data_IF_809923189685
#
_entry.id   IF_809923189685
#
_cell.length_a   1.000
_cell.length_b   1.000
_cell.length_c   1.000
_cell.angle_alpha   90.00
_cell.angle_beta   90.00
_cell.angle_gamma   90.00
#
_symmetry.space_group_name_H-M   'P 1'
#
loop_
_entity.id
_entity.type
_entity.pdbx_description
1 polymer ?
#
# COMPACT_ATOMS: atom_id res chain seq x y z
N UNK A 1 2.82 11.86 7.57
CA UNK A 1 1.50 12.27 8.70
C UNK A 1 0.16 10.92 7.73
N UNK A 2 0.03 12.17 6.58
CA UNK A 2 -0.83 10.78 5.96
C UNK A 2 -0.83 9.52 5.60
N UNK A 3 0.50 9.56 4.42
CA UNK A 3 1.16 8.43 4.40
C UNK A 3 1.41 7.23 5.28
N UNK A 4 1.76 7.36 6.26
CA UNK A 4 2.08 6.20 7.78
C UNK A 4 0.53 5.58 8.07
N UNK A 5 -0.75 6.89 8.21
CA UNK A 5 -1.64 6.42 8.35
C UNK A 5 -2.95 5.47 7.46
N UNK A 6 -2.87 6.15 5.72
CA UNK A 6 -3.03 5.39 5.10
C UNK A 6 -2.40 4.38 4.78
N UNK A 7 -1.05 3.62 4.62
CA UNK A 7 -0.46 2.13 4.17
C UNK A 7 -0.39 1.63 5.38
N UNK A 8 -0.63 2.07 6.93
CA UNK A 8 -1.06 0.84 8.01
C UNK A 8 -2.08 0.54 8.54
N UNK A 9 -3.27 1.26 7.76
CA UNK A 9 -4.49 0.92 7.42
C UNK A 9 -4.59 0.12 6.31
N UNK A 10 -4.47 0.04 5.67
CA UNK A 10 -4.12 -0.93 4.10
C UNK A 10 -3.53 -2.63 4.48
N UNK A 11 -2.04 -2.35 4.98
CA UNK A 11 -1.32 -3.26 5.87
C UNK A 11 -1.06 -3.01 7.44
N UNK A 12 -1.98 -3.14 7.88
CA UNK A 12 -1.36 -3.06 9.34
C UNK A 12 -0.91 -5.17 9.73
N UNK A 13 0.19 -4.42 10.80
CA UNK A 13 0.57 -5.77 11.81
C UNK A 13 -0.54 -6.45 11.94
N UNK A 14 -0.66 -8.13 11.69
CA UNK A 14 -1.12 -9.03 12.04
C UNK A 14 -0.24 -10.30 11.92
N UNK A 15 0.00 -11.32 12.90
CA UNK A 15 0.16 -11.97 13.50
C UNK A 15 1.96 -12.42 13.09
N UNK A 16 2.27 -12.95 12.15
CA UNK A 16 3.73 -12.87 11.93
C UNK A 16 3.76 -11.91 10.85
N UNK A 17 2.84 -11.22 10.14
CA UNK A 17 3.36 -9.94 9.21
C UNK A 17 3.34 -8.94 9.91
N UNK A 18 4.14 -8.23 10.12
CA UNK A 18 4.23 -7.09 9.99
C UNK A 18 3.62 -5.73 9.17
N UNK A 19 3.90 -4.54 10.05
CA UNK A 19 3.40 -3.38 9.27
C UNK A 19 3.76 -2.85 8.29
N UNK A 20 3.52 -1.68 7.21
CA UNK A 20 3.92 -1.67 6.18
C UNK A 20 5.10 -0.19 6.34
N UNK A 21 4.41 0.01 7.31
CA UNK A 21 5.50 0.93 8.13
C UNK A 21 6.84 0.31 9.00
N UNK A 22 6.65 -0.51 9.37
CA UNK A 22 7.60 -1.42 10.11
C UNK A 22 8.70 -2.32 8.97
N UNK A 23 8.48 -2.44 7.96
CA UNK A 23 9.58 -2.51 7.05
C UNK A 23 9.61 -1.59 5.73
N UNK A 24 9.24 -0.17 6.26
CA UNK A 24 9.63 1.13 5.41
C UNK A 24 9.33 1.32 4.23
N UNK A 25 7.77 0.90 3.65
CA UNK A 25 7.62 0.95 2.98
C UNK A 25 6.76 2.59 2.14
N UNK A 26 6.71 3.18 3.39
CA UNK A 26 7.06 4.75 3.39
C UNK A 26 7.47 5.40 2.57
N UNK A 27 8.63 5.12 3.28
CA UNK A 27 9.94 5.68 3.34
C UNK A 27 10.81 4.84 1.98
N UNK A 28 10.25 3.96 1.20
CA UNK A 28 10.61 3.60 -0.19
C UNK A 28 9.73 4.28 -0.99
N UNK A 29 8.26 4.86 -0.75
CA UNK A 29 7.80 5.19 -1.87
C UNK A 29 7.65 6.64 -2.18
N UNK A 30 8.10 7.39 -0.96
CA UNK A 30 8.59 8.76 -0.68
C UNK A 30 9.80 9.00 -1.48
N UNK A 31 10.82 8.27 -1.39
CA UNK A 31 12.11 8.17 -2.02
C UNK A 31 11.80 7.82 -3.71
N UNK A 32 10.71 6.77 -4.10
CA UNK A 32 10.45 6.51 -5.14
C UNK A 32 9.54 7.89 -6.06
N UNK A 33 8.96 8.68 -5.34
CA UNK A 33 8.13 9.63 -6.14
C UNK A 33 9.26 10.52 -6.61
N UNK A 34 10.16 10.74 -5.59
CA UNK A 34 11.50 11.96 -5.53
C UNK A 34 12.48 11.55 -6.80
N UNK A 35 12.76 10.74 -6.86
CA UNK A 35 13.59 9.95 -7.49
C UNK A 35 13.35 9.38 -8.84
N UNK A 36 12.70 8.69 -9.05
CA UNK A 36 12.14 8.05 -10.36
C UNK A 36 10.70 8.89 -11.14
N UNK A 37 10.02 9.61 -10.36
CA UNK A 37 9.01 10.64 -11.05
C UNK A 37 9.51 11.44 -11.94
N UNK A 38 9.21 12.02 -12.88
CA UNK A 38 9.09 13.06 -13.43
C UNK A 38 8.77 14.50 -13.03
N UNK A 39 8.81 15.65 -13.12
CA UNK A 39 8.16 17.12 -12.82
C UNK A 39 7.01 16.98 -12.79
N UNK A 40 6.25 16.61 -14.26
CA UNK A 40 5.28 16.59 -14.36
C UNK A 40 4.25 16.06 -13.42
N UNK A 41 4.68 14.45 -13.23
CA UNK A 41 3.88 13.12 -12.64
C UNK A 41 4.20 13.47 -11.08
N UNK A 42 5.30 14.20 -10.81
CA UNK A 42 5.52 14.66 -9.05
C UNK A 42 4.52 15.61 -8.69
N UNK A 43 4.15 16.80 -9.75
CA UNK A 43 3.20 17.63 -9.18
C UNK A 43 1.60 17.06 -9.36
N UNK A 44 1.39 15.81 -10.09
CA UNK A 44 -0.11 15.63 -10.34
C UNK A 44 -0.42 14.47 -8.92
N UNK A 45 1.16 13.67 -8.61
CA UNK A 45 0.95 12.99 -7.61
C UNK A 45 1.21 13.92 -5.90
N UNK A 46 1.50 15.18 -6.06
CA UNK A 46 1.10 15.95 -4.93
C UNK A 46 -0.20 16.71 -5.09
N UNK A 47 -0.75 17.05 -5.99
CA UNK A 47 -2.16 17.50 -6.03
C UNK A 47 -3.21 16.29 -5.81
N UNK A 48 -3.03 14.85 -6.22
CA UNK A 48 -4.05 14.30 -6.06
C UNK A 48 -3.94 14.04 -4.32
N UNK A 49 -2.61 13.97 -3.66
CA UNK A 49 -2.16 13.26 -2.23
C UNK A 49 -3.28 14.52 -1.79
N UNK A 50 -2.99 15.71 -2.04
CA UNK A 50 -3.76 16.99 -1.26
C UNK A 50 -5.15 16.98 -1.91
N UNK A 51 -5.92 16.54 -2.78
CA UNK A 51 -7.12 16.06 -2.83
C UNK A 51 -7.67 14.89 -1.71
N UNK A 52 -7.05 14.10 -2.16
CA UNK A 52 -7.07 12.80 -0.75
C UNK A 52 -7.34 13.17 0.63
N UNK A 53 -6.24 14.01 0.97
CA UNK A 53 -6.39 14.46 2.47
C UNK A 53 -7.39 15.76 2.59
N UNK A 54 -7.69 16.50 1.92
CA UNK A 54 -8.63 17.41 1.63
C UNK A 54 -10.17 16.27 2.19
N UNK A 55 -10.18 15.44 1.43
CA UNK A 55 -11.26 14.64 1.70
C UNK A 55 -11.78 13.53 2.84
N UNK A 56 -10.27 13.22 3.16
CA UNK A 56 -9.81 12.84 4.54
C UNK A 56 -10.36 13.68 5.85
N UNK A 57 -10.03 14.87 5.64
CA UNK A 57 -10.25 15.75 6.97
C UNK A 57 -11.71 16.03 6.85
N UNK A 58 -12.16 16.00 5.51
CA UNK A 58 -13.69 16.70 5.59
C UNK A 58 -14.98 15.39 6.10
N UNK A 59 -14.31 14.12 6.05
CA UNK A 59 -15.13 12.98 6.12
C UNK A 59 -14.61 13.23 7.81
N UNK A 60 -13.34 13.14 8.46
CA UNK A 60 -13.30 12.52 9.67
C UNK A 60 -13.47 14.36 10.26
N UNK A 61 -14.02 15.22 10.46
CA UNK A 61 -14.40 16.46 10.76
C UNK A 61 -13.11 16.75 11.31
N UNK A 62 -11.92 16.53 11.33
CA UNK A 62 -10.55 16.76 11.88
C UNK A 62 -10.00 18.30 11.35
N UNK A 63 -9.02 18.93 11.95
CA UNK A 63 -8.46 20.22 11.37
C UNK A 63 -6.86 19.66 10.61
N UNK A 64 -6.75 18.70 11.37
CA UNK A 64 -4.77 18.32 10.98
C UNK A 64 -4.73 16.36 11.00
N UNK A 65 -4.02 16.30 9.92
CA UNK A 65 -4.08 14.92 9.93
C UNK A 65 -3.19 13.93 10.73
N UNK A 66 -2.49 14.99 11.73
CA UNK A 66 -1.60 14.25 12.89
C UNK A 66 -2.93 14.25 13.92
N UNK A 67 -4.05 14.34 14.10
CA UNK A 67 -5.48 14.32 14.80
C UNK A 67 -6.34 12.93 13.90
N UNK A 68 -5.55 12.05 13.64
CA UNK A 68 -6.65 11.51 12.58
C UNK A 68 -6.43 9.74 13.35
N UNK A 69 -7.35 9.54 14.10
CA UNK A 69 -7.35 7.58 14.32
C UNK A 69 -7.36 7.14 13.10
N UNK A 70 -6.53 5.54 13.32
CA UNK A 70 -7.04 5.01 12.62
C UNK A 70 -8.58 4.43 11.71
N UNK A 71 -9.46 4.27 12.94
CA UNK A 71 -10.71 4.52 12.98
C UNK A 71 -11.61 5.27 11.51
N UNK A 72 -11.12 6.52 11.65
CA UNK A 72 -11.05 7.64 10.60
C UNK A 72 -10.85 7.14 9.57
N UNK A 73 -9.66 6.53 9.27
CA UNK A 73 -9.16 6.11 7.91
C UNK A 73 -9.41 4.75 7.34
N UNK A 74 -10.21 4.37 8.04
CA UNK A 74 -11.28 2.65 7.84
C UNK A 74 -12.30 2.81 6.97
N UNK A 75 -13.14 4.08 7.85
CA UNK A 75 -14.60 5.04 7.88
C UNK A 75 -14.16 5.32 6.67
N UNK A 76 -13.04 6.24 5.97
CA UNK A 76 -13.00 7.13 4.73
C UNK A 76 -13.29 6.05 3.87
N UNK A 77 -12.08 4.92 3.92
CA UNK A 77 -12.41 3.89 2.75
C UNK A 77 -12.98 3.54 2.83
N UNK A 78 -13.82 2.84 3.57
CA UNK A 78 -15.03 2.64 3.52
C UNK A 78 -16.01 3.16 2.41
N UNK A 79 -15.87 4.35 2.89
CA UNK A 79 -17.50 5.19 1.73
C UNK A 79 -16.46 5.60 0.67
N UNK A 80 -15.45 6.13 0.46
CA UNK A 80 -14.39 6.21 -0.55
C UNK A 80 -14.75 4.99 -1.54
N UNK A 81 -14.39 3.70 -1.06
CA UNK A 81 -14.52 2.71 -2.05
C UNK A 81 -15.62 2.09 -2.51
N UNK A 82 -16.89 2.33 -1.39
CA UNK A 82 -18.48 1.99 -1.88
C UNK A 82 -18.55 3.08 -2.90
N UNK A 83 -18.37 4.14 -3.41
CA UNK A 83 -18.61 5.34 -3.96
C UNK A 83 -18.37 5.01 -5.49
N UNK A 84 -18.13 6.05 -6.12
CA UNK A 84 -17.68 6.03 -7.90
C UNK A 84 -16.29 5.28 -8.12
N UNK A 85 -15.83 4.95 -9.16
CA UNK A 85 -14.50 4.68 -9.35
C UNK A 85 -13.89 5.65 -10.53
N UNK A 86 -15.03 6.38 -11.05
CA UNK A 86 -14.58 7.39 -12.00
C UNK A 86 -13.97 9.04 -10.93
N UNK A 87 -14.06 9.14 -9.32
CA UNK A 87 -13.76 9.69 -8.64
C UNK A 87 -12.30 9.72 -8.61
N UNK A 88 -11.97 10.60 -8.47
CA UNK A 88 -10.17 11.41 -8.51
C UNK A 88 -9.28 10.73 -7.20
N UNK A 89 -10.05 11.30 -6.54
CA UNK A 89 -9.77 10.44 -4.80
C UNK A 89 -9.88 9.20 -5.04
N UNK A 90 -10.92 8.76 -5.24
CA UNK A 90 -10.85 6.93 -5.59
C UNK A 90 -9.43 6.63 -6.32
N UNK A 91 -9.67 7.01 -7.63
CA UNK A 91 -8.54 6.48 -8.35
C UNK A 91 -6.97 6.14 -7.68
N UNK A 92 -6.89 7.85 -6.84
CA UNK A 92 -5.58 7.97 -6.72
C UNK A 92 -5.35 6.66 -5.47
N UNK A 93 -6.01 6.59 -4.52
CA UNK A 93 -5.95 5.63 -3.60
C UNK A 93 -6.08 4.45 -3.76
N UNK A 94 -7.10 3.84 -4.63
CA UNK A 94 -6.56 2.43 -5.55
C UNK A 94 -5.37 1.93 -6.07
N UNK A 95 -5.02 3.31 -6.93
CA UNK A 95 -3.21 3.68 -7.20
C UNK A 95 -2.33 3.35 -6.09
N UNK A 96 -2.61 3.75 -5.04
CA UNK A 96 -1.32 3.74 -4.05
C UNK A 96 -1.96 2.68 -2.87
N UNK A 97 -2.71 1.77 -3.00
CA UNK A 97 -3.18 0.91 -2.30
C UNK A 97 -2.05 -0.08 -3.50
N UNK A 98 -2.45 -0.48 -4.68
CA UNK A 98 -1.28 -1.05 -5.39
C UNK A 98 0.17 -1.12 -5.29
N UNK A 99 0.43 0.44 -5.30
CA UNK A 99 1.69 0.81 -5.25
C UNK A 99 2.30 -0.14 -3.76
N UNK A 100 1.58 0.49 -2.63
CA UNK A 100 1.87 -0.24 -1.08
C UNK A 100 2.22 -1.50 -1.16
N UNK A 101 1.20 -2.32 -1.85
CA UNK A 101 1.30 -3.73 -1.70
C UNK A 101 2.55 -4.10 -2.59
N UNK A 102 2.72 -3.46 -3.46
CA UNK A 102 4.28 -3.43 -4.31
C UNK A 102 4.95 -3.52 -3.49
N UNK A 103 5.10 -2.59 -2.89
CA UNK A 103 6.65 -2.00 -2.36
C UNK A 103 6.56 -3.07 -0.62
N UNK A 104 5.46 -3.43 -0.61
CA UNK A 104 5.66 -4.30 0.93
C UNK A 104 6.30 -5.66 0.17
N UNK A 105 5.41 -5.99 -0.82
CA UNK A 105 6.02 -7.41 -1.37
C UNK A 105 7.32 -7.52 -1.79
N UNK A 106 7.98 -6.18 -1.90
CA UNK A 106 9.40 -6.62 -2.62
C UNK A 106 10.47 -6.26 -1.24
N UNK A 107 9.89 -5.85 0.09
CA UNK A 107 11.12 -5.82 0.88
C UNK A 107 11.61 -7.31 1.12
N UNK A 108 13.13 -7.33 1.84
CA UNK A 108 13.79 -8.40 2.13
C UNK A 108 12.59 -9.85 3.00
N UNK A 109 12.50 -8.50 4.04
CA UNK A 109 11.61 -9.52 4.94
C UNK A 109 10.48 -10.58 4.68
N UNK A 110 9.25 -9.32 4.33
CA UNK A 110 8.33 -10.32 3.70
C UNK A 110 8.87 -11.26 2.28
N UNK A 111 9.71 -11.13 1.36
CA UNK A 111 9.84 -11.37 0.44
C UNK A 111 10.72 -13.27 0.92
N UNK A 112 11.48 -13.02 1.66
CA UNK A 112 12.01 -14.21 1.98
C UNK A 112 11.78 -14.86 3.08
N UNK A 113 10.61 -14.35 4.15
CA UNK A 113 10.29 -15.09 5.51
C UNK A 113 8.52 -15.16 5.58
N UNK A 114 7.91 -14.47 4.86
CA UNK A 114 6.44 -14.54 4.70
C UNK A 114 6.09 -15.18 3.32
N UNK A 115 6.52 -15.04 2.12
CA UNK A 115 6.30 -15.16 1.35
C UNK A 115 7.07 -16.78 0.61
N UNK A 116 6.79 -17.12 -0.63
CA UNK A 116 7.45 -18.35 -1.32
C UNK A 116 8.52 -17.86 -1.41
N UNK A 117 9.78 -18.26 -1.27
CA UNK A 117 11.15 -17.98 -1.81
C UNK A 117 11.92 -18.93 -1.98
N UNK A 118 12.55 -19.20 -3.35
CA UNK A 118 13.19 -19.93 -4.02
C UNK A 118 14.52 -19.16 -4.47
N UNK A 119 15.80 -18.93 -3.95
CA UNK A 119 16.54 -18.43 -4.36
C UNK A 119 17.50 -19.03 -5.54
N UNK A 120 17.39 -19.92 -5.79
CA UNK A 120 17.67 -20.83 -7.24
C UNK A 120 16.30 -21.24 -8.15
N UNK A 121 16.09 -20.46 -9.10
CA UNK A 121 15.19 -20.86 -10.04
C UNK A 121 15.37 -22.24 -10.84
N UNK A 122 14.18 -23.25 -10.67
CA UNK A 122 14.59 -24.30 -11.35
C UNK A 122 13.83 -24.64 -12.50
N UNK A 123 13.50 -25.58 -12.96
CA UNK A 123 12.66 -25.90 -14.56
C UNK A 123 10.86 -25.23 -13.76
N UNK A 124 11.14 -24.41 -15.10
CA UNK A 124 9.75 -23.63 -14.87
C UNK A 124 8.65 -25.13 -14.82
N UNK A 125 7.66 -25.19 -13.99
CA UNK A 125 6.18 -26.03 -13.87
C UNK A 125 5.29 -25.34 -13.93
N UNK A 126 4.13 -25.43 -15.00
CA UNK A 126 3.34 -24.72 -15.05
C UNK A 126 1.91 -24.95 -14.47
N UNK A 127 1.98 -26.68 -14.52
CA UNK A 127 0.74 -27.38 -13.36
C UNK A 127 1.09 -27.62 -12.32
N UNK A 128 1.26 -26.96 -11.06
CA UNK A 128 1.63 -27.41 -9.75
C UNK A 128 0.63 -27.26 -9.11
N UNK A 129 0.25 -28.48 -7.42
CA UNK A 129 -0.40 -28.11 -6.54
C UNK A 129 0.12 -27.12 -5.66
N UNK A 130 -0.93 -26.42 -5.52
CA UNK A 130 -0.83 -25.05 -4.80
C UNK A 130 -0.33 -24.90 -3.25
N UNK A 131 -1.02 -26.16 -2.46
CA UNK A 131 -0.19 -26.24 -1.20
C UNK A 131 0.91 -27.42 -0.92
N UNK A 132 0.85 -28.05 -1.92
CA UNK A 132 2.21 -28.95 -1.89
C UNK A 132 3.32 -27.85 -2.56
N UNK A 133 3.06 -26.83 -2.80
CA UNK A 133 4.33 -26.01 -3.55
C UNK A 133 4.73 -25.11 -2.64
N UNK A 134 3.75 -24.01 -2.32
CA UNK A 134 4.39 -22.98 -1.68
C UNK A 134 3.34 -22.72 -0.25
N UNK A 135 2.48 -24.00 -0.14
CA UNK A 135 1.71 -23.91 1.37
C UNK A 135 0.29 -22.37 1.36
N UNK A 136 -0.04 -22.40 0.05
CA UNK A 136 -1.20 -21.28 -0.41
C UNK A 136 -0.43 -20.18 -0.49
N UNK A 137 0.90 -19.89 -0.63
CA UNK A 137 1.20 -18.21 -0.19
C UNK A 137 1.97 -17.94 -1.70
N UNK A 138 1.96 -16.66 -2.01
CA UNK A 138 2.30 -16.01 -3.48
C UNK A 138 3.60 -16.44 -3.44
N UNK A 139 4.37 -16.79 -4.35
CA UNK A 139 5.82 -16.83 -5.02
C UNK A 139 6.27 -15.24 -4.50
N UNK A 140 7.38 -15.11 -3.95
CA UNK A 140 8.49 -13.70 -4.16
C UNK A 140 9.23 -14.31 -5.21
N UNK A 141 9.48 -13.16 -5.65
CA UNK A 141 10.02 -12.69 -7.37
C UNK A 141 10.91 -13.70 -7.61
#
# INVERSE_FOLDING_TARGET
AFVKGLIDTLLPAVDNMPSATEVNVHVFLDKYASEILDAEQQEKHKSSMGKAIESLLSSSGKSSVGKIETSSYEAWMDELFGGSEEDEVYKFVASFRGQTIWAYKNTELVGETIMAYNPIPGKYEGCVDLNETTQGKAWSI
#
